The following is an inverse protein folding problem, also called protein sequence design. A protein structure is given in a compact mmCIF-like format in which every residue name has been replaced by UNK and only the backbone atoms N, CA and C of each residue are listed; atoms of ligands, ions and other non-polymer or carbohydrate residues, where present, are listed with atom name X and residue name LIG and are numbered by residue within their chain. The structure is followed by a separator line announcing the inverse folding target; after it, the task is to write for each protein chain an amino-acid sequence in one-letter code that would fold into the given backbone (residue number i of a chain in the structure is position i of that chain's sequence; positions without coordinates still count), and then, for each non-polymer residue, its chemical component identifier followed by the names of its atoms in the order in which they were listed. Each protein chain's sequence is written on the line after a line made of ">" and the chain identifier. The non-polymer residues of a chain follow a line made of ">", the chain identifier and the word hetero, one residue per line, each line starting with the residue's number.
data_IF_073788641583
#
_entry.id   IF_073788641583
#
_cell.length_a   1.000
_cell.length_b   1.000
_cell.length_c   1.000
_cell.angle_alpha   90.00
_cell.angle_beta   90.00
_cell.angle_gamma   90.00
#
_symmetry.space_group_name_H-M   'P 1'
#
loop_
_entity.id
_entity.type
_entity.pdbx_description
1 polymer ?
#
# COMPACT_ATOMS: atom_id res chain seq x y z
N UNK A 1 -7.64 13.94 5.79
CA UNK A 1 -6.44 13.57 6.13
C UNK A 1 -5.14 14.22 5.19
N UNK A 2 -5.10 13.21 4.08
CA UNK A 2 -3.30 13.64 3.45
C UNK A 2 -3.55 15.10 2.98
N UNK A 3 -4.64 15.73 3.01
CA UNK A 3 -4.12 17.37 2.40
C UNK A 3 -3.91 17.91 3.84
N UNK A 4 -4.70 17.51 4.92
CA UNK A 4 -4.04 18.28 6.37
C UNK A 4 -2.64 18.00 6.49
N UNK A 5 -2.28 16.97 6.28
CA UNK A 5 -1.04 16.05 6.70
C UNK A 5 0.28 17.12 5.71
N UNK A 6 -0.48 17.28 4.74
CA UNK A 6 0.49 17.79 3.88
C UNK A 6 0.90 19.65 3.85
N UNK A 7 -0.28 20.05 4.71
CA UNK A 7 -0.03 21.50 4.88
C UNK A 7 1.17 21.77 6.61
N UNK A 8 0.54 20.21 7.73
CA UNK A 8 1.33 20.57 8.21
C UNK A 8 2.96 20.09 8.36
N UNK A 9 2.99 19.01 7.38
CA UNK A 9 4.42 19.09 6.45
C UNK A 9 5.48 19.87 5.84
N UNK A 10 4.26 20.62 5.32
CA UNK A 10 4.61 22.58 4.43
C UNK A 10 5.18 23.20 5.59
N UNK A 11 4.51 23.43 6.64
CA UNK A 11 4.80 24.15 8.12
C UNK A 11 6.19 23.68 8.39
N UNK A 12 6.53 22.37 8.11
CA UNK A 12 7.75 22.06 8.94
C UNK A 12 8.84 22.09 8.56
N UNK A 13 8.82 22.02 7.21
CA UNK A 13 10.25 22.17 5.82
C UNK A 13 10.05 23.49 5.62
N UNK A 14 9.46 24.85 5.74
CA UNK A 14 9.59 26.07 5.90
C UNK A 14 10.35 26.33 7.16
N UNK A 15 9.63 25.99 8.17
CA UNK A 15 10.78 26.15 9.83
C UNK A 15 12.40 25.51 9.42
N UNK A 16 12.43 24.64 8.64
CA UNK A 16 13.66 24.37 8.37
C UNK A 16 14.67 24.69 7.22
N UNK A 17 13.86 25.87 6.60
CA UNK A 17 14.55 26.90 5.72
C UNK A 17 14.51 25.77 4.27
N UNK A 18 13.93 25.35 4.28
CA UNK A 18 13.51 24.96 2.41
C UNK A 18 12.87 25.96 1.85
N UNK A 19 13.18 25.83 0.39
CA UNK A 19 13.11 27.16 -0.58
C UNK A 19 11.27 26.34 -0.90
N UNK A 20 10.12 27.66 -0.64
CA UNK A 20 8.58 27.39 -0.08
C UNK A 20 8.48 26.75 -1.53
N UNK A 21 8.38 26.86 -2.73
CA UNK A 21 8.42 26.93 -4.21
C UNK A 21 8.81 25.00 -4.37
N UNK A 22 9.82 24.87 -3.83
CA UNK A 22 10.47 23.15 -3.74
C UNK A 22 9.81 22.19 -2.65
N UNK A 23 8.72 22.88 -1.74
CA UNK A 23 8.50 21.96 -0.67
C UNK A 23 7.30 20.81 -1.14
N UNK A 24 6.35 21.78 -1.83
CA UNK A 24 5.56 20.60 -2.49
C UNK A 24 5.92 19.19 -3.30
N UNK A 25 6.68 19.39 -4.10
CA UNK A 25 7.41 18.20 -4.56
C UNK A 25 8.41 17.68 -3.48
N UNK A 26 8.89 17.90 -2.51
CA UNK A 26 9.31 16.77 -1.47
C UNK A 26 8.79 16.34 -0.68
N UNK A 27 7.22 17.25 -0.15
CA UNK A 27 6.40 16.21 0.71
C UNK A 27 5.65 15.15 -0.73
N UNK A 28 5.42 15.37 -1.54
CA UNK A 28 5.13 14.11 -2.60
C UNK A 28 5.86 13.17 -3.05
N UNK A 29 6.93 12.94 -3.08
CA UNK A 29 7.99 12.46 -3.20
C UNK A 29 8.58 11.58 -1.99
N UNK A 30 8.61 12.02 -1.04
CA UNK A 30 9.75 11.83 0.24
C UNK A 30 8.43 10.90 1.58
N UNK A 31 7.23 11.83 1.69
CA UNK A 31 6.72 11.79 2.93
C UNK A 31 4.86 11.21 3.00
N UNK A 32 4.72 11.65 1.78
CA UNK A 32 2.70 11.32 1.89
C UNK A 32 2.98 9.72 0.51
N UNK A 33 2.66 8.79 1.28
CA UNK A 33 1.81 7.83 0.76
C UNK A 33 0.22 6.92 1.22
N UNK A 34 -0.43 6.79 0.38
CA UNK A 34 -1.98 6.39 0.52
C UNK A 34 -2.24 5.21 -0.23
N UNK A 35 -3.10 4.33 0.39
CA UNK A 35 -3.82 2.71 -0.10
C UNK A 35 -5.30 3.03 0.33
N UNK A 36 -5.93 2.92 -1.03
CA UNK A 36 -7.43 2.66 -0.99
C UNK A 36 -7.93 1.65 -1.54
N UNK A 37 -8.63 0.33 -1.30
CA UNK A 37 -9.34 -0.61 -1.96
C UNK A 37 -10.21 0.20 -3.09
N UNK A 38 -11.02 1.04 -2.72
CA UNK A 38 -11.64 2.02 -3.74
C UNK A 38 -10.84 3.08 -4.61
N UNK A 39 -10.91 3.01 -5.97
CA UNK A 39 -10.61 3.79 -6.76
C UNK A 39 -10.72 4.84 -6.82
N UNK A 40 -12.33 5.62 -6.57
CA UNK A 40 -12.37 6.51 -6.71
C UNK A 40 -12.23 7.74 -5.78
N UNK A 41 -11.94 6.88 -4.09
CA UNK A 41 -11.27 7.90 -3.25
C UNK A 41 -9.10 7.80 -3.44
N UNK A 42 -8.60 6.59 -4.09
CA UNK A 42 -7.63 6.93 -4.03
C UNK A 42 -7.29 8.28 -5.32
N UNK A 43 -7.85 8.00 -6.58
CA UNK A 43 -8.45 9.24 -7.39
C UNK A 43 -8.71 11.03 -7.01
N UNK A 44 -9.13 10.40 -5.83
CA UNK A 44 -9.63 11.76 -5.43
C UNK A 44 -8.85 12.54 -4.48
N UNK A 45 -8.22 11.54 -3.80
CA UNK A 45 -7.17 11.89 -2.53
C UNK A 45 -5.43 12.13 -3.68
N UNK A 46 -5.16 11.58 -4.58
CA UNK A 46 -4.38 12.18 -5.69
C UNK A 46 -4.42 13.42 -6.10
N UNK A 47 -5.58 13.89 -6.29
CA UNK A 47 -6.15 14.89 -7.16
C UNK A 47 -6.34 16.27 -6.17
N UNK A 48 -6.56 15.80 -5.05
CA UNK A 48 -6.44 16.75 -3.76
C UNK A 48 -4.97 17.16 -3.55
N UNK A 49 -4.84 16.19 -3.42
CA UNK A 49 -2.86 16.54 -2.96
C UNK A 49 -1.96 17.42 -4.39
N UNK A 50 -2.31 17.16 -5.50
CA UNK A 50 -2.19 17.65 -6.68
C UNK A 50 -2.34 19.33 -6.92
N UNK A 51 -3.59 19.49 -6.19
CA UNK A 51 -4.37 20.79 -6.48
C UNK A 51 -3.42 21.73 -5.09
N UNK A 52 -3.34 20.84 -4.21
CA UNK A 52 -2.39 21.73 -3.60
C UNK A 52 -1.01 21.60 -3.59
N UNK A 53 -0.63 21.30 -3.64
CA UNK A 53 0.95 21.25 -4.54
C UNK A 53 0.51 22.43 -5.43
N UNK A 54 -0.30 22.57 -6.56
CA UNK A 54 0.09 23.61 -7.25
C UNK A 54 -0.74 25.05 -6.77
N UNK A 55 -1.92 24.58 -5.74
CA UNK A 55 -2.18 26.09 -4.99
C UNK A 55 -0.63 26.52 -4.23
N UNK A 56 0.51 25.92 -4.17
CA UNK A 56 1.47 26.20 -3.19
C UNK A 56 2.88 26.68 -4.11
N UNK A 57 2.74 25.98 -5.02
CA UNK A 57 3.69 26.45 -6.26
C UNK A 57 3.16 26.44 -7.68
N UNK A 58 3.22 27.88 -8.41
CA UNK A 58 2.33 27.94 -9.86
C UNK A 58 2.91 27.39 -10.73
N UNK A 59 4.17 27.01 -10.25
CA UNK A 59 4.89 26.23 -11.44
C UNK A 59 4.70 24.66 -11.49
N UNK A 60 4.39 24.20 -10.70
CA UNK A 60 4.20 22.89 -9.83
C UNK A 60 4.40 21.32 -11.34
N UNK A 61 3.27 22.29 -11.96
CA UNK A 61 3.04 21.06 -13.33
C UNK A 61 4.39 21.16 -14.16
N UNK A 62 5.61 22.03 -14.04
CA UNK A 62 6.76 22.33 -15.04
C UNK A 62 7.68 20.82 -14.52
N UNK A 63 8.50 20.19 -15.43
CA UNK A 63 9.04 18.84 -15.53
C UNK A 63 9.63 18.92 -14.41
N UNK A 64 10.73 20.52 -13.68
CA UNK A 64 11.28 20.24 -12.96
C UNK A 64 10.82 20.00 -10.84
N UNK A 65 9.45 20.29 -11.15
CA UNK A 65 8.82 20.17 -10.05
C UNK A 65 7.82 19.24 -9.49
N UNK A 66 7.20 18.78 -11.09
CA UNK A 66 5.66 17.59 -11.27
C UNK A 66 6.09 16.48 -10.47
N UNK A 67 5.74 15.67 -9.17
CA UNK A 67 6.10 14.39 -8.67
C UNK A 67 4.81 14.22 -8.64
N UNK A 68 4.48 12.93 -9.55
CA UNK A 68 3.24 12.09 -9.20
C UNK A 68 2.81 11.59 -7.63
N UNK A 69 1.63 11.84 -6.97
CA UNK A 69 1.02 11.14 -5.52
C UNK A 69 1.62 9.52 -5.30
N UNK A 70 2.04 9.29 -4.35
CA UNK A 70 2.31 7.68 -4.44
C UNK A 70 0.62 7.38 -3.45
N UNK A 71 -0.58 7.89 -3.99
CA UNK A 71 -1.59 6.96 -3.46
C UNK A 71 -2.41 6.02 -4.61
N UNK A 72 -2.32 4.99 -3.92
CA UNK A 72 -2.72 3.51 -4.90
C UNK A 72 -3.65 3.52 -4.52
N UNK A 73 -4.93 3.23 -5.89
CA UNK A 73 -5.77 1.86 -5.53
C UNK A 73 -5.02 0.32 -5.75
N UNK A 74 -5.91 -0.14 -4.33
CA UNK A 74 -5.00 -1.62 -4.26
C UNK A 74 -5.94 -2.60 -5.31
N UNK A 75 -5.15 -3.16 -6.20
CA UNK A 75 -5.49 -4.18 -7.06
C UNK A 75 -5.30 -5.04 -6.57
N UNK A 76 -6.00 -6.43 -7.03
CA UNK A 76 -5.78 -7.80 -7.06
C UNK A 76 -5.17 -8.42 -8.45
N UNK A 77 -4.10 -9.72 -8.34
CA UNK A 77 -3.90 -10.07 -9.30
C UNK A 77 -4.66 -11.21 -10.23
N UNK A 78 -5.74 -11.17 -10.05
CA UNK A 78 -6.92 -12.35 -10.27
C UNK A 78 -6.34 -12.95 -11.55
N UNK A 79 -6.48 -11.70 -12.91
CA UNK A 79 -6.02 -11.51 -13.69
C UNK A 79 -4.85 -12.08 -14.32
N UNK A 80 -3.71 -11.87 -14.12
CA UNK A 80 -2.48 -12.60 -14.33
C UNK A 80 -2.76 -14.37 -13.94
N UNK A 81 -3.43 -14.18 -12.69
CA UNK A 81 -3.82 -16.24 -11.98
C UNK A 81 -3.93 -16.50 -13.72
N UNK A 82 -5.17 -15.87 -13.96
CA UNK A 82 -6.42 -16.60 -14.87
C UNK A 82 -5.28 -16.56 -16.50
N UNK A 83 -4.26 -15.66 -16.97
CA UNK A 83 -3.23 -15.76 -18.09
C UNK A 83 -2.79 -16.77 -17.99
N UNK A 84 -2.14 -17.23 -16.72
CA UNK A 84 -1.21 -18.97 -16.37
C UNK A 84 0.07 -17.75 -16.43
N UNK A 85 0.59 -16.99 -15.32
CA UNK A 85 1.60 -16.13 -15.64
C UNK A 85 2.67 -16.83 -15.59
N UNK A 86 2.54 -18.02 -14.50
CA UNK A 86 3.85 -18.69 -14.16
C UNK A 86 4.71 -19.47 -15.28
N UNK A 87 3.50 -19.73 -16.38
CA UNK A 87 3.96 -20.51 -18.00
C UNK A 87 4.63 -19.35 -19.10
N UNK A 88 3.61 -18.49 -19.03
CA UNK A 88 4.18 -17.16 -19.57
C UNK A 88 5.57 -16.67 -19.33
N UNK A 89 6.10 -16.71 -17.88
CA UNK A 89 7.03 -15.98 -17.55
C UNK A 89 8.48 -16.75 -17.80
N UNK A 90 8.00 -18.29 -17.58
CA UNK A 90 9.09 -19.50 -18.21
C UNK A 90 9.20 -19.51 -19.54
N UNK A 91 8.56 -19.35 -20.26
CA UNK A 91 8.12 -19.68 -21.86
C UNK A 91 9.00 -18.18 -22.94
N UNK A 92 9.05 -17.50 -21.83
CA UNK A 92 9.66 -15.71 -22.59
C UNK A 92 11.40 -16.09 -22.29
N UNK A 93 12.07 -17.45 -20.99
CA UNK A 93 13.49 -17.42 -20.67
C UNK A 93 14.37 -16.10 -21.16
N UNK A 94 13.63 -15.18 -20.40
CA UNK A 94 14.37 -13.77 -20.12
C UNK A 94 14.88 -13.33 -18.89
N UNK A 95 14.18 -14.51 -18.20
CA UNK A 95 14.35 -13.73 -16.62
C UNK A 95 15.23 -15.33 -16.03
N UNK A 96 15.95 -14.70 -14.85
CA UNK A 96 16.69 -16.10 -13.80
C UNK A 96 15.53 -16.48 -12.83
N UNK A 97 15.91 -18.29 -12.51
CA UNK A 97 14.53 -18.10 -11.64
C UNK A 97 14.37 -17.79 -9.97
N UNK A 98 14.84 -16.88 -9.92
CA UNK A 98 15.16 -15.88 -8.77
C UNK A 98 14.18 -14.11 -8.95
N UNK A 99 14.72 -14.16 -10.27
CA UNK A 99 13.69 -12.80 -10.74
C UNK A 99 12.08 -13.60 -10.69
N UNK A 100 11.94 -14.87 -11.46
CA UNK A 100 10.40 -15.12 -11.38
C UNK A 100 9.98 -15.29 -10.04
N UNK A 101 10.75 -15.73 -8.75
CA UNK A 101 10.12 -16.13 -7.66
C UNK A 101 9.51 -14.95 -7.20
N UNK A 102 10.29 -14.35 -7.41
CA UNK A 102 10.43 -12.88 -6.53
C UNK A 102 8.87 -12.22 -7.57
N UNK A 103 8.34 -11.94 -8.27
CA UNK A 103 7.68 -11.77 -9.44
C UNK A 103 5.82 -12.47 -9.15
N UNK A 104 6.37 -13.94 -8.81
CA UNK A 104 5.38 -14.77 -8.66
C UNK A 104 5.22 -14.54 -7.26
N UNK A 105 6.21 -14.61 -6.20
CA UNK A 105 5.46 -13.65 -4.73
C UNK A 105 4.61 -12.75 -4.62
N UNK A 106 5.20 -11.82 -5.73
CA UNK A 106 3.98 -10.58 -5.88
C UNK A 106 2.71 -10.70 -6.19
N UNK A 107 2.24 -11.28 -7.22
CA UNK A 107 1.37 -11.67 -7.91
C UNK A 107 0.52 -12.74 -6.95
N UNK A 108 0.97 -13.31 -6.00
CA UNK A 108 0.57 -14.41 -5.10
C UNK A 108 0.18 -13.91 -3.91
N UNK A 109 1.22 -13.09 -3.64
CA UNK A 109 0.47 -12.40 -2.50
C UNK A 109 -0.75 -11.22 -2.66
N UNK A 110 -1.34 -10.64 -4.09
CA UNK A 110 -2.52 -9.99 -4.16
C UNK A 110 -3.27 -10.94 -4.98
N UNK A 111 -3.59 -12.12 -4.86
CA UNK A 111 -4.80 -13.06 -4.96
C UNK A 111 -5.90 -12.07 -4.78
N UNK A 112 -5.89 -11.69 -3.69
CA UNK A 112 -7.45 -11.06 -3.00
C UNK A 112 -7.02 -9.98 -2.47
N UNK A 113 -6.25 -9.22 -3.35
CA UNK A 113 -6.00 -7.85 -2.76
C UNK A 113 -6.80 -6.68 -2.47
N UNK A 114 -7.85 -6.33 -3.40
CA UNK A 114 -9.19 -6.08 -3.32
C UNK A 114 -9.95 -6.24 -1.89
N UNK A 115 -10.03 -7.15 -2.08
CA UNK A 115 -10.83 -7.96 -0.80
C UNK A 115 -10.30 -7.75 0.76
N UNK A 116 -8.43 -7.84 0.85
CA UNK A 116 -8.13 -8.31 2.35
C UNK A 116 -7.33 -6.62 2.11
N UNK A 117 -7.29 -5.93 1.47
CA UNK A 117 -7.07 -4.39 1.22
C UNK A 117 -5.27 -4.43 1.90
N UNK A 118 -5.23 -3.26 2.69
CA UNK A 118 -3.93 -3.06 3.46
C UNK A 118 -3.93 -3.94 4.15
N UNK A 119 -4.39 -4.62 4.62
CA UNK A 119 -4.17 -5.97 5.52
C UNK A 119 -3.14 -6.81 5.19
N UNK A 120 -3.02 -7.24 3.64
CA UNK A 120 -2.35 -7.81 3.14
C UNK A 120 -0.38 -7.33 4.02
N UNK A 121 0.04 -8.85 4.77
CA UNK A 121 1.65 -8.52 5.33
C UNK A 121 2.53 -8.84 3.56
N UNK A 122 3.39 -7.88 3.48
CA UNK A 122 4.13 -8.22 2.41
C UNK A 122 5.55 -7.90 2.88
N UNK A 123 6.33 -8.93 2.50
CA UNK A 123 7.91 -8.70 3.05
C UNK A 123 8.38 -8.16 1.78
N UNK A 124 9.46 -7.32 2.30
CA UNK A 124 10.58 -6.38 1.14
C UNK A 124 10.80 -7.41 0.45
N UNK A 125 11.20 -6.80 -0.64
CA UNK A 125 12.22 -7.18 -1.71
C UNK A 125 12.49 -6.09 -2.24
N UNK A 126 13.86 -6.78 -3.05
CA UNK A 126 14.54 -5.90 -4.49
C UNK A 126 14.02 -5.93 -4.85
N UNK A 127 13.26 -4.29 -5.41
CA UNK A 127 12.09 -3.61 -6.26
C UNK A 127 12.56 -3.24 -7.20
N UNK A 128 13.76 -2.68 -7.31
CA UNK A 128 14.83 -2.71 -8.66
C UNK A 128 15.06 -3.28 -9.16
N UNK A 129 15.41 -4.63 -8.47
CA UNK A 129 15.37 -5.84 -9.76
C UNK A 129 14.20 -6.50 -10.25
N UNK A 130 13.01 -6.20 -9.53
CA UNK A 130 11.74 -7.01 -9.92
C UNK A 130 11.40 -6.06 -11.09
N UNK A 131 11.87 -4.15 -11.11
CA UNK A 131 11.08 -3.23 -12.20
C UNK A 131 12.32 -3.85 -13.46
N UNK A 132 13.65 -4.11 -12.95
CA UNK A 132 14.25 -4.01 -14.12
C UNK A 132 13.47 -5.28 -14.77
N UNK A 133 13.62 -6.54 -13.91
CA UNK A 133 13.15 -7.94 -15.15
C UNK A 133 11.45 -7.31 -15.80
N UNK A 134 11.16 -6.52 -15.38
CA UNK A 134 9.92 -6.00 -15.79
C UNK A 134 10.33 -5.27 -17.27
N UNK A 135 11.13 -4.35 -17.25
CA UNK A 135 11.54 -3.72 -18.15
C UNK A 135 12.15 -4.61 -19.49
N UNK A 136 12.90 -5.85 -18.90
CA UNK A 136 13.45 -6.60 -19.91
C UNK A 136 12.58 -7.08 -20.51
N UNK A 137 10.94 -7.49 -19.98
CA UNK A 137 10.25 -8.14 -20.43
C UNK A 137 9.61 -7.57 -21.62
N UNK A 138 9.39 -5.97 -21.29
CA UNK A 138 8.85 -5.20 -22.11
C UNK A 138 9.40 -4.62 -23.46
N UNK A 139 11.21 -5.21 -23.28
CA UNK A 139 12.13 -4.52 -23.76
C UNK A 139 12.20 -5.51 -24.91
N UNK A 140 12.72 -7.01 -24.80
CA UNK A 140 12.79 -8.32 -25.33
C UNK A 140 11.58 -9.15 -25.83
N UNK A 141 10.10 -9.28 -25.10
CA UNK A 141 9.61 -10.27 -25.21
C UNK A 141 8.95 -9.94 -26.89
N UNK A 142 9.33 -11.08 -27.42
CA UNK A 142 8.29 -11.12 -28.27
C UNK A 142 6.63 -11.47 -28.84
N UNK A 143 5.67 -10.64 -29.26
CA UNK A 143 4.62 -10.44 -29.04
C UNK A 143 4.25 -11.95 -29.91
N UNK A 144 3.01 -12.64 -29.03
CA UNK A 144 2.54 -14.30 -30.32
C UNK A 144 1.11 -14.02 -29.62
N UNK A 145 0.77 -15.56 -30.25
CA UNK A 145 -0.64 -15.40 -30.42
C UNK A 145 -1.46 -15.89 -28.90
N UNK A 146 -0.32 -16.74 -28.05
CA UNK A 146 -0.67 -16.85 -26.45
C UNK A 146 -0.27 -15.72 -25.30
N UNK A 147 0.94 -14.67 -25.92
CA UNK A 147 1.37 -14.09 -24.87
C UNK A 147 0.86 -12.48 -25.19
N UNK A 148 0.06 -12.43 -26.14
CA UNK A 148 -0.13 -10.56 -26.16
C UNK A 148 -0.82 -9.79 -25.29
N UNK A 149 -2.26 -10.89 -24.68
CA UNK A 149 -2.49 -10.35 -23.40
C UNK A 149 -1.99 -9.75 -22.79
N UNK A 150 -1.02 -11.21 -21.77
CA UNK A 150 -0.16 -11.05 -21.14
C UNK A 150 1.00 -9.98 -21.31
N UNK A 151 1.97 -9.51 -22.57
CA UNK A 151 2.51 -9.10 -22.32
C UNK A 151 2.14 -7.29 -22.42
N UNK A 152 0.57 -7.28 -22.89
CA UNK A 152 -0.16 -5.51 -22.55
C UNK A 152 -0.65 -5.29 -21.55
N UNK A 153 -1.94 -6.10 -21.16
CA UNK A 153 -2.63 -5.94 -19.63
C UNK A 153 -2.20 -6.79 -18.46
N UNK A 154 -1.38 -7.47 -18.86
CA UNK A 154 -0.83 -8.56 -17.49
C UNK A 154 0.52 -7.58 -16.86
N UNK A 155 1.08 -7.12 -17.93
CA UNK A 155 2.52 -6.55 -17.39
C UNK A 155 2.18 -5.51 -16.82
N UNK A 156 1.11 -4.43 -17.93
CA UNK A 156 0.32 -3.11 -17.20
C UNK A 156 -0.02 -3.33 -15.69
N UNK A 157 -0.60 -4.62 -15.54
CA UNK A 157 -1.37 -4.72 -13.62
C UNK A 157 -0.30 -5.40 -13.03
N UNK A 158 1.03 -6.05 -13.62
CA UNK A 158 2.44 -6.45 -12.37
C UNK A 158 2.55 -5.06 -12.00
N UNK A 159 3.03 -4.10 -13.27
CA UNK A 159 3.61 -2.73 -12.55
C UNK A 159 2.89 -2.03 -11.48
N UNK A 160 1.43 -2.24 -11.27
CA UNK A 160 0.88 -1.59 -10.57
C UNK A 160 0.84 -2.53 -9.15
N UNK A 161 0.84 -3.25 -9.28
CA UNK A 161 1.06 -4.90 -8.07
C UNK A 161 3.03 -4.68 -7.27
N UNK A 162 3.33 -4.55 -8.32
CA UNK A 162 5.05 -3.87 -7.58
C UNK A 162 4.94 -2.29 -6.74
N UNK A 163 3.81 -1.44 -7.60
CA UNK A 163 4.21 0.08 -6.77
C UNK A 163 3.24 -0.41 -5.74
N UNK A 164 2.33 -0.82 -5.48
CA UNK A 164 1.24 -1.01 -3.97
C UNK A 164 2.40 -1.99 -3.56
N UNK A 165 2.62 -2.92 -3.85
CA UNK A 165 3.84 -3.42 -2.87
C UNK A 165 5.17 -2.85 -2.18
N UNK A 166 5.97 -1.87 -3.04
CA UNK A 166 7.11 -1.44 -2.48
C UNK A 166 6.33 -0.18 -1.37
N UNK A 167 4.83 -0.01 -1.53
CA UNK A 167 4.68 0.96 -0.50
C UNK A 167 3.73 0.23 0.83
N UNK A 168 3.53 -1.07 0.66
CA UNK A 168 3.28 -2.00 1.50
C UNK A 168 4.22 -3.10 2.46
N UNK A 169 5.49 -3.07 1.98
CA UNK A 169 6.15 -3.50 2.34
C UNK A 169 7.34 -2.40 3.20
N UNK A 170 6.91 -1.25 2.55
CA UNK A 170 7.67 0.05 3.88
C UNK A 170 7.25 0.37 4.86
N UNK A 171 8.19 0.88 5.44
CA UNK A 171 8.09 1.30 7.24
C UNK A 171 7.96 2.84 7.24
N UNK A 172 7.07 2.85 7.85
CA UNK A 172 6.71 4.67 8.14
C UNK A 172 6.70 5.27 9.85
N UNK A 173 7.12 6.68 9.48
CA UNK A 173 7.13 7.07 10.71
C UNK A 173 5.70 7.52 11.38
N UNK A 174 5.11 7.73 10.49
CA UNK A 174 3.62 7.66 11.41
C UNK A 174 2.78 7.19 9.98
N UNK A 175 1.73 6.19 10.66
CA UNK A 175 0.33 5.87 10.03
C UNK A 175 -1.18 6.35 10.48
N UNK A 176 -1.71 6.68 9.57
CA UNK A 176 -3.09 7.23 10.14
C UNK A 176 -4.04 6.42 9.30
N UNK A 177 -4.95 5.89 9.66
CA UNK A 177 -6.41 5.39 9.13
C UNK A 177 -7.44 5.76 10.07
N UNK A 178 -8.68 5.44 9.28
CA UNK A 178 -10.36 4.69 9.27
C UNK A 178 -10.49 3.79 9.35
N UNK A 179 -9.87 2.81 9.40
CA UNK A 179 -10.25 1.10 9.04
C UNK A 179 -11.72 0.61 9.14
N UNK A 180 -11.94 0.04 8.27
CA UNK A 180 -13.44 -0.78 8.18
C UNK A 180 -13.92 -1.37 9.40
N UNK A 181 -15.04 -1.39 9.48
CA UNK A 181 -15.84 -1.74 10.95
C UNK A 181 -16.66 -2.87 10.22
N UNK A 182 -16.01 -3.59 10.06
CA UNK A 182 -16.29 -5.33 9.90
C UNK A 182 -16.20 -6.47 10.88
N UNK A 183 -17.02 -7.18 11.17
CA UNK A 183 -16.99 -7.99 12.22
C UNK A 183 -17.00 -9.44 11.49
N UNK A 184 -16.09 -10.39 11.83
CA UNK A 184 -15.92 -11.62 11.24
C UNK A 184 -16.89 -12.08 10.60
N UNK A 185 -18.71 -12.43 11.13
CA UNK A 185 -18.94 -13.08 10.81
C UNK A 185 -19.57 -12.32 9.89
N UNK A 186 -19.39 -11.27 8.91
CA UNK A 186 -20.10 -10.25 7.70
C UNK A 186 -18.55 -10.29 6.70
N UNK A 187 -17.36 -11.02 7.20
CA UNK A 187 -16.14 -10.92 6.51
C UNK A 187 -16.44 -12.37 5.29
N UNK A 188 -16.25 -11.77 3.92
CA UNK A 188 -16.06 -12.83 3.03
C UNK A 188 -14.68 -13.83 3.82
N UNK A 189 -14.70 -14.84 2.74
CA UNK A 189 -14.38 -16.56 3.38
C UNK A 189 -12.47 -16.08 2.62
N UNK A 190 -12.24 -15.42 2.00
CA UNK A 190 -10.90 -15.06 1.72
C UNK A 190 -10.33 -13.93 2.69
N UNK A 191 -10.95 -13.16 3.40
CA UNK A 191 -10.71 -12.14 4.87
C UNK A 191 -11.00 -13.24 5.82
N UNK A 192 -11.55 -13.67 6.39
CA UNK A 192 -11.69 -14.86 7.46
C UNK A 192 -10.54 -15.71 7.42
N UNK A 193 -9.87 -16.23 6.17
CA UNK A 193 -8.95 -17.36 6.24
C UNK A 193 -7.82 -16.60 6.42
N UNK A 194 -7.67 -15.99 5.76
CA UNK A 194 -6.48 -14.58 6.29
C UNK A 194 -6.68 -14.08 7.44
N UNK A 195 -7.69 -13.66 7.94
CA UNK A 195 -7.03 -13.14 9.44
C UNK A 195 -7.17 -14.35 10.82
N UNK A 196 -7.97 -15.50 10.28
CA UNK A 196 -7.14 -16.83 11.37
C UNK A 196 -5.88 -16.74 11.54
N UNK A 197 -5.06 -16.83 9.68
CA UNK A 197 -3.78 -16.99 9.52
C UNK A 197 -2.70 -15.99 10.20
N UNK A 198 -3.09 -14.72 10.21
CA UNK A 198 -1.95 -13.56 10.24
C UNK A 198 -2.40 -12.71 10.94
N UNK A 199 -3.73 -12.60 11.85
CA UNK A 199 -4.45 -11.68 12.86
C UNK A 199 -4.80 -12.22 13.74
N UNK A 200 -4.44 -13.70 14.64
CA UNK A 200 -4.96 -14.56 15.33
C UNK A 200 -5.80 -13.77 16.90
N UNK A 201 -5.14 -12.56 16.98
CA UNK A 201 -5.18 -11.99 18.55
C UNK A 201 -6.61 -10.73 17.78
N UNK A 202 -7.03 -10.70 16.59
CA UNK A 202 -7.79 -9.02 16.43
C UNK A 202 -8.11 -9.60 14.92
N UNK A 203 -8.86 -10.89 14.97
CA UNK A 203 -9.40 -11.22 13.60
C UNK A 203 -11.06 -10.74 13.78
N UNK A 204 -11.28 -10.74 15.41
CA UNK A 204 -12.68 -10.60 15.32
C UNK A 204 -13.80 -9.50 14.45
N UNK A 205 -12.89 -8.73 13.77
CA UNK A 205 -13.24 -7.53 13.35
C UNK A 205 -11.89 -7.07 12.48
N UNK A 206 -12.62 -6.31 11.55
CA UNK A 206 -11.18 -5.42 10.74
C UNK A 206 -10.58 -4.74 11.32
N UNK A 207 -11.34 -3.38 12.31
CA UNK A 207 -10.51 -2.44 12.48
C UNK A 207 -9.86 -3.16 13.47
N UNK A 208 -9.59 -4.00 14.06
CA UNK A 208 -8.56 -4.61 15.14
C UNK A 208 -7.75 -5.11 14.75
N UNK A 209 -7.37 -5.62 13.27
CA UNK A 209 -6.61 -5.97 12.76
C UNK A 209 -5.61 -5.21 12.22
N UNK A 210 -6.22 -3.79 11.88
CA UNK A 210 -5.25 -2.77 11.34
C UNK A 210 -4.75 -2.19 12.80
N UNK A 211 -4.86 -2.03 14.08
CA UNK A 211 -4.19 -2.01 15.16
C UNK A 211 -2.96 -2.98 15.16
N UNK A 212 -2.91 -4.05 14.55
CA UNK A 212 -1.68 -4.79 14.80
C UNK A 212 -0.80 -4.70 13.16
N UNK A 213 -0.75 -4.40 12.06
CA UNK A 213 -0.30 -4.01 11.46
C UNK A 213 1.08 -3.16 11.54
N UNK A 214 1.89 -3.64 10.97
CA UNK A 214 3.34 -3.31 11.26
C UNK A 214 4.18 -2.03 10.55
N UNK A 215 3.09 -1.38 9.91
CA UNK A 215 3.68 -0.34 8.79
C UNK A 215 4.73 0.60 9.41
N UNK A 216 4.60 0.87 10.80
CA UNK A 216 5.30 1.69 11.44
C UNK A 216 6.66 1.19 12.34
N UNK A 217 7.77 2.10 11.77
CA UNK A 217 8.92 1.88 12.48
C UNK A 217 8.90 1.87 13.69
N UNK A 218 9.95 1.11 14.28
CA UNK A 218 10.32 1.46 15.71
C UNK A 218 10.26 3.10 16.37
N UNK A 219 9.69 3.41 17.64
CA UNK A 219 9.05 4.43 17.79
C UNK A 219 8.09 5.83 17.21
N UNK A 220 7.50 5.15 16.45
CA UNK A 220 6.74 5.81 14.94
C UNK A 220 5.63 5.78 15.74
N UNK A 221 4.59 6.49 15.29
CA UNK A 221 3.33 6.76 15.89
C UNK A 221 1.83 5.84 15.08
N UNK A 222 0.76 5.77 15.43
CA UNK A 222 -0.23 4.87 14.94
C UNK A 222 -1.43 5.99 15.51
N UNK A 223 -2.06 6.47 14.65
CA UNK A 223 -3.58 6.89 14.81
C UNK A 223 -4.30 6.21 13.99
N UNK A 224 -5.30 6.40 14.49
CA UNK A 224 -6.75 5.56 14.06
C UNK A 224 -7.74 6.13 14.87
N UNK A 225 -9.38 5.85 13.98
CA UNK A 225 -10.30 6.18 14.98
C UNK A 225 -11.26 4.73 14.63
N UNK A 226 -11.09 4.39 16.08
CA UNK A 226 -11.78 2.71 15.88
C UNK A 226 -12.84 2.78 17.05
N UNK A 227 -13.39 1.61 16.65
CA UNK A 227 -14.80 1.40 17.71
C UNK A 227 -14.12 1.21 19.52
N UNK A 228 -14.74 1.51 20.59
CA UNK A 228 -14.12 1.47 22.11
C UNK A 228 -14.32 0.39 22.21
N UNK A 229 -15.06 -0.65 21.59
CA UNK A 229 -15.11 -2.29 21.97
C UNK A 229 -14.06 -2.42 22.06
N UNK A 230 -13.27 -3.13 21.62
CA UNK A 230 -11.84 -3.34 22.08
C UNK A 230 -11.16 -3.63 23.10
N UNK A 231 -11.47 -2.53 23.51
CA UNK A 231 -10.80 -2.09 25.74
C UNK A 231 -11.69 -3.23 26.71
N UNK A 232 -12.79 -3.66 26.12
CA UNK A 232 -14.18 -3.81 27.11
C UNK A 232 -14.31 -5.47 26.59
N UNK A 233 -14.72 -6.09 25.14
CA UNK A 233 -14.77 -7.26 24.81
C UNK A 233 -13.47 -8.08 24.89
N UNK A 234 -14.03 -9.31 25.54
CA UNK A 234 -13.30 -10.90 25.71
C UNK A 234 -12.08 -10.87 24.73
N UNK A 235 -13.18 -10.83 23.02
CA UNK A 235 -12.81 -11.50 22.42
C UNK A 235 -11.50 -10.91 21.54
N UNK A 236 -11.20 -9.63 22.84
CA UNK A 236 -9.95 -8.62 22.35
C UNK A 236 -9.10 -8.53 23.47
N UNK A 237 -9.13 -9.77 24.07
CA UNK A 237 -8.31 -9.75 25.27
C UNK A 237 -6.71 -10.22 24.71
N UNK A 238 -6.17 -10.97 24.15
CA UNK A 238 -4.82 -10.99 23.36
C UNK A 238 -4.49 -9.77 22.65
N UNK A 239 -5.34 -9.16 22.18
CA UNK A 239 -4.88 -7.75 21.58
C UNK A 239 -4.46 -6.66 22.28
N UNK A 240 -5.62 -6.28 23.31
CA UNK A 240 -5.54 -5.37 24.58
C UNK A 240 -3.81 -5.37 25.05
N UNK A 241 -3.60 -6.93 25.59
CA UNK A 241 -2.50 -7.50 26.16
C UNK A 241 -1.07 -7.18 25.14
N UNK A 242 -1.19 -7.49 23.92
CA UNK A 242 -0.56 -7.28 22.97
C UNK A 242 -0.26 -6.13 22.83
N UNK A 243 -1.03 -4.78 23.05
CA UNK A 243 -0.52 -3.25 22.54
C UNK A 243 -0.77 -2.38 24.13
N UNK A 244 -0.93 -3.04 25.29
CA UNK A 244 -0.14 -2.82 26.24
C UNK A 244 1.41 -3.40 26.64
N UNK A 245 1.73 -4.18 26.13
CA UNK A 245 3.11 -4.37 26.16
C UNK A 245 4.03 -4.34 25.32
N UNK A 246 3.83 -4.23 24.04
CA UNK A 246 4.76 -3.13 22.89
C UNK A 246 4.50 -1.93 22.55
N UNK A 247 3.53 -1.47 22.96
CA UNK A 247 3.18 0.02 22.43
C UNK A 247 2.87 0.64 23.95
N UNK A 248 3.07 2.10 23.53
CA UNK A 248 2.38 3.56 24.38
C UNK A 248 1.18 3.85 24.19
N UNK A 249 0.32 3.99 24.62
CA UNK A 249 -1.00 4.92 24.34
C UNK A 249 -0.99 6.38 24.55
N UNK A 250 -0.45 7.37 24.43
CA UNK A 250 -0.27 8.75 24.13
C UNK A 250 -0.81 9.34 24.36
N UNK A 251 -1.99 9.25 23.52
CA UNK A 251 -3.42 10.00 23.71
C UNK A 251 -4.52 8.59 23.37
N UNK A 252 -5.62 9.40 23.80
CA UNK A 252 -7.07 8.64 23.69
C UNK A 252 -8.10 9.27 23.68
N UNK A 253 -8.95 9.88 22.65
CA UNK A 253 -10.45 10.30 23.01
C UNK A 253 -11.32 9.58 22.76
N UNK A 254 -13.01 10.06 23.61
CA UNK A 254 -13.31 8.97 23.94
C UNK A 254 -14.56 10.23 23.70
#
# INVERSE_FOLDING_TARGET
>A
ILVYVFDLLFKMYEEKGYQPREIPSLILKNNIFGLDVDKRASQLASFALIMKARSLNSKFFSESYYVAPYVYEIWDSRLLLSLGYKKQLKDLKLLSESEIDDIEYIIESFRYGKTIGSLLKIKPLNYDRVENSIKTIEAKAVPNLFNTTFLSDGIRLLKRLVKQAKVMSGKYDVMITNPPYIGISSMESPVKDYAITFYPNSKSDMFAMFMETEFVKPNGFYAMINMHSWMFLSSYEKLRKSILTTKEIVNMIH
#
